data_IF_292921774879
#
_entry.id   IF_292921774879
#
_cell.length_a   1.000
_cell.length_b   1.000
_cell.length_c   1.000
_cell.angle_alpha   90.00
_cell.angle_beta   90.00
_cell.angle_gamma   90.00
#
_symmetry.space_group_name_H-M   'P 1'
#
loop_
_entity.id
_entity.type
_entity.pdbx_description
1 polymer ?
#
# COMPACT_ATOMS: atom_id res chain seq x y z
N UNK A 1 -22.41 -26.82 -21.44
CA UNK A 1 -23.42 -25.69 -21.37
C UNK A 1 -23.23 -25.50 -19.92
N UNK A 2 -22.49 -23.94 -19.90
CA UNK A 2 -22.70 -23.15 -18.65
C UNK A 2 -21.99 -22.08 -18.83
N UNK A 3 -22.21 -21.42 -19.32
CA UNK A 3 -21.55 -19.50 -19.15
C UNK A 3 -21.81 -19.22 -18.01
N UNK A 4 -20.86 -18.20 -17.81
CA UNK A 4 -20.93 -17.40 -16.52
C UNK A 4 -19.43 -15.85 -17.21
N UNK A 5 -20.41 -15.15 -17.59
CA UNK A 5 -20.18 -13.94 -18.21
C UNK A 5 -20.26 -12.89 -16.87
N UNK A 6 -19.37 -13.12 -16.18
CA UNK A 6 -18.92 -12.45 -14.86
C UNK A 6 -18.13 -11.08 -15.83
N UNK A 7 -19.10 -10.26 -15.89
CA UNK A 7 -18.64 -8.38 -16.34
C UNK A 7 -17.52 -8.43 -15.37
N UNK A 8 -16.21 -8.80 -16.21
CA UNK A 8 -14.58 -7.70 -15.30
C UNK A 8 -14.74 -6.44 -15.47
N UNK A 9 -15.35 -5.73 -14.23
CA UNK A 9 -14.52 -4.15 -14.45
C UNK A 9 -13.53 -3.85 -14.95
N UNK A 10 -12.56 -3.44 -15.94
CA UNK A 10 -11.20 -3.16 -16.01
C UNK A 10 -10.67 -2.60 -14.92
N UNK A 11 -9.89 -3.50 -14.09
CA UNK A 11 -8.80 -2.22 -12.95
C UNK A 11 -8.35 -1.40 -13.64
N UNK A 12 -8.45 -0.19 -13.10
CA UNK A 12 -7.96 1.54 -14.17
C UNK A 12 -6.62 0.63 -13.04
N UNK A 13 -5.69 0.68 -14.63
CA UNK A 13 -4.02 0.11 -14.39
C UNK A 13 -3.65 1.52 -14.65
N UNK A 14 -2.89 1.89 -13.51
CA UNK A 14 -2.35 3.26 -13.13
C UNK A 14 -1.00 3.30 -14.50
N UNK A 15 -1.10 4.06 -15.26
CA UNK A 15 0.18 4.15 -16.47
C UNK A 15 1.29 4.37 -15.65
N UNK A 16 1.54 4.99 -15.04
CA UNK A 16 2.95 5.49 -14.28
C UNK A 16 3.60 4.08 -13.79
N UNK A 17 5.08 4.31 -13.87
CA UNK A 17 5.65 3.08 -13.95
C UNK A 17 5.88 2.98 -12.36
N UNK A 18 5.49 1.82 -12.12
CA UNK A 18 5.92 1.41 -10.73
C UNK A 18 7.20 1.38 -9.84
N UNK A 19 8.24 1.87 -9.35
CA UNK A 19 9.05 1.81 -8.68
C UNK A 19 9.18 0.92 -7.45
N UNK A 20 9.92 0.16 -7.12
CA UNK A 20 10.07 -0.90 -5.81
C UNK A 20 11.27 -0.14 -4.87
N UNK A 21 10.91 -0.27 -3.97
CA UNK A 21 11.63 -0.06 -2.96
C UNK A 21 11.89 -0.96 -1.68
N UNK A 22 13.45 -0.86 -1.43
CA UNK A 22 13.32 -1.98 0.04
C UNK A 22 14.40 -1.03 0.88
N UNK A 23 14.28 -1.14 2.34
CA UNK A 23 14.40 -0.14 3.19
C UNK A 23 14.82 -0.76 4.54
N UNK A 24 16.14 -0.79 4.85
CA UNK A 24 16.85 -1.28 5.61
C UNK A 24 16.33 -0.46 7.33
N UNK A 25 15.84 -1.17 8.28
CA UNK A 25 15.83 -0.25 9.67
C UNK A 25 16.13 -1.39 10.76
N UNK A 26 16.43 -0.66 12.09
CA UNK A 26 16.54 -1.55 13.11
C UNK A 26 15.53 -1.80 13.64
N UNK A 27 15.12 -3.28 14.27
CA UNK A 27 14.87 -4.11 14.80
C UNK A 27 13.86 -2.80 15.68
N UNK A 28 14.19 -2.10 16.46
CA UNK A 28 13.17 -1.11 17.39
C UNK A 28 12.57 -0.08 16.38
N UNK A 29 13.21 0.13 15.36
CA UNK A 29 12.15 0.89 14.35
C UNK A 29 11.01 0.35 13.56
N UNK A 30 11.54 -1.13 13.00
CA UNK A 30 10.57 -2.03 12.47
C UNK A 30 9.30 -2.59 13.29
N UNK A 31 9.67 -2.72 14.71
CA UNK A 31 8.50 -3.14 15.62
C UNK A 31 7.96 -1.85 15.86
N UNK A 32 8.36 -0.83 15.84
CA UNK A 32 7.10 0.57 16.24
C UNK A 32 6.15 0.95 15.26
N UNK A 33 6.74 0.11 13.89
CA UNK A 33 5.81 0.63 12.49
C UNK A 33 5.05 -0.65 12.19
N UNK A 34 5.39 -1.85 12.91
CA UNK A 34 4.23 -3.04 13.73
C UNK A 34 3.34 -2.61 14.29
N UNK A 35 3.58 -2.30 15.55
CA UNK A 35 2.24 -1.80 16.29
C UNK A 35 1.60 -0.99 15.59
N UNK A 36 2.20 0.23 15.07
CA UNK A 36 1.38 1.24 14.79
C UNK A 36 0.23 0.60 13.65
N UNK A 37 0.78 -0.35 12.74
CA UNK A 37 0.01 -0.73 11.74
C UNK A 37 -1.27 -1.87 12.07
N UNK A 38 -0.91 -2.25 13.31
CA UNK A 38 -2.06 -2.97 14.59
C UNK A 38 -2.75 -2.54 14.63
N UNK A 39 -2.41 -1.27 15.09
CA UNK A 39 -3.31 -0.06 16.15
C UNK A 39 -4.46 0.30 15.14
N UNK A 40 -3.82 1.11 13.77
CA UNK A 40 -4.48 1.48 12.84
C UNK A 40 -5.11 1.01 11.92
N UNK A 41 -4.74 -0.28 12.08
CA UNK A 41 -5.67 -1.52 10.86
C UNK A 41 -5.35 -0.68 9.41
N UNK A 42 -3.64 -0.78 9.54
CA UNK A 42 -3.29 -0.02 8.21
C UNK A 42 -2.11 -0.99 7.68
N UNK A 43 -2.11 -1.30 6.24
CA UNK A 43 -0.87 -1.88 6.07
C UNK A 43 -0.10 -1.03 6.03
N UNK A 44 1.59 -1.39 6.31
CA UNK A 44 2.79 -0.77 5.91
C UNK A 44 2.84 -0.10 4.67
N UNK A 45 2.46 -0.61 3.64
CA UNK A 45 2.17 0.13 2.54
C UNK A 45 1.26 1.16 2.37
N UNK A 46 0.07 1.03 3.01
CA UNK A 46 -0.63 2.15 3.33
C UNK A 46 -0.13 3.54 4.57
N UNK A 47 0.68 2.95 5.15
CA UNK A 47 1.52 3.95 6.03
C UNK A 47 2.40 4.55 5.51
N UNK A 48 3.20 4.40 5.02
CA UNK A 48 3.77 4.80 3.46
C UNK A 48 3.46 5.97 2.54
N UNK A 49 2.27 5.53 2.13
CA UNK A 49 1.65 5.84 1.03
C UNK A 49 0.73 7.22 1.58
N UNK A 50 0.47 6.93 2.89
CA UNK A 50 0.33 8.33 3.67
C UNK A 50 0.75 9.22 4.04
N UNK A 51 2.19 8.86 4.37
CA UNK A 51 3.10 9.81 4.39
C UNK A 51 3.84 10.38 3.53
N UNK A 52 3.80 9.82 2.39
CA UNK A 52 4.04 11.09 0.91
C UNK A 52 2.86 11.20 0.43
N UNK A 53 2.05 11.57 0.99
CA UNK A 53 0.79 11.97 0.49
C UNK A 53 0.86 13.52 1.48
N UNK A 54 1.06 13.26 3.04
CA UNK A 54 1.22 14.30 3.46
C UNK A 54 2.48 15.09 3.52
N UNK A 55 3.31 14.76 2.82
CA UNK A 55 4.72 15.69 2.11
C UNK A 55 4.04 16.07 1.24
N UNK A 56 3.38 15.91 0.29
CA UNK A 56 3.20 16.34 -0.81
C UNK A 56 2.36 17.85 -0.36
N UNK A 57 1.34 17.96 0.81
CA UNK A 57 1.12 18.96 1.32
C UNK A 57 -0.36 19.70 0.81
N UNK A 58 -1.41 18.73 0.86
CA UNK A 58 -2.78 19.09 0.80
C UNK A 58 -3.39 19.38 1.95
#
# INVERSE_FOLDING_TARGET
MHEIHGYIMPRKITTEPIKRLTIELPESEYRLLEEYCIKKQHTKRQVIRYLIQQLKGL
#
